data_IF_376614390035
#
_entry.id   IF_376614390035
#
_cell.length_a   1.000
_cell.length_b   1.000
_cell.length_c   1.000
_cell.angle_alpha   90.00
_cell.angle_beta   90.00
_cell.angle_gamma   90.00
#
_symmetry.space_group_name_H-M   'P 1'
#
loop_
_entity.id
_entity.type
_entity.pdbx_description
1 polymer ?
#
# COMPACT_ATOMS: atom_id res chain seq x y z
N UNK A 1 23.88 22.23 -22.75
CA UNK A 1 22.19 22.55 -21.97
C UNK A 1 21.21 21.31 -22.19
N UNK A 2 21.32 20.61 -23.25
CA UNK A 2 20.52 19.34 -23.33
C UNK A 2 20.59 18.36 -22.51
N UNK A 3 21.30 18.09 -21.26
CA UNK A 3 21.44 17.74 -20.47
C UNK A 3 20.99 18.26 -19.21
N UNK A 4 20.88 19.37 -19.13
CA UNK A 4 20.34 19.69 -17.45
C UNK A 4 18.98 19.63 -17.63
N UNK A 5 18.04 19.57 -18.86
CA UNK A 5 16.52 18.73 -19.19
C UNK A 5 16.76 17.34 -19.00
N UNK A 6 17.08 16.80 -19.33
CA UNK A 6 17.21 15.26 -19.44
C UNK A 6 17.49 14.35 -17.67
N UNK A 7 18.46 15.43 -17.04
CA UNK A 7 18.20 15.13 -15.44
C UNK A 7 16.76 15.90 -14.59
N UNK A 8 16.47 17.08 -14.77
CA UNK A 8 15.08 17.22 -14.73
C UNK A 8 13.61 16.15 -15.00
N UNK A 9 13.76 15.28 -16.23
CA UNK A 9 12.86 14.46 -16.84
C UNK A 9 13.03 13.48 -15.84
N UNK A 10 13.90 12.95 -15.75
CA UNK A 10 14.47 11.62 -14.55
C UNK A 10 14.11 11.85 -13.11
N UNK A 11 14.25 13.13 -12.84
CA UNK A 11 14.02 13.38 -11.43
C UNK A 11 12.62 13.49 -11.14
N UNK A 12 11.70 14.30 -12.35
CA UNK A 12 10.80 13.92 -11.87
C UNK A 12 9.64 12.63 -12.00
N UNK A 13 10.17 12.02 -12.97
CA UNK A 13 9.87 10.45 -13.15
C UNK A 13 9.95 9.79 -12.12
N UNK A 14 10.97 10.04 -11.43
CA UNK A 14 11.38 8.91 -10.10
C UNK A 14 10.36 9.65 -9.19
N UNK A 15 10.11 10.47 -8.83
CA UNK A 15 8.95 11.56 -7.61
C UNK A 15 7.74 10.88 -8.01
N UNK A 16 7.10 10.83 -9.41
CA UNK A 16 5.93 10.53 -9.91
C UNK A 16 5.94 9.11 -9.84
N UNK A 17 6.94 8.10 -9.43
CA UNK A 17 6.68 6.68 -9.79
C UNK A 17 7.05 6.24 -7.88
N UNK A 18 7.30 7.21 -7.54
CA UNK A 18 7.24 7.25 -5.58
C UNK A 18 6.02 7.03 -5.41
N UNK A 19 5.28 8.65 -5.96
CA UNK A 19 4.15 8.79 -5.37
C UNK A 19 2.76 8.13 -5.40
N UNK A 20 3.14 7.57 -7.20
CA UNK A 20 2.16 6.08 -7.33
C UNK A 20 2.73 5.30 -6.88
N UNK A 21 3.74 4.62 -6.27
CA UNK A 21 3.77 3.64 -5.13
C UNK A 21 3.25 3.85 -4.20
N UNK A 22 3.24 5.12 -3.18
CA UNK A 22 2.61 5.17 -1.85
C UNK A 22 0.84 4.85 -2.16
N UNK A 23 0.57 5.50 -3.43
CA UNK A 23 -0.86 5.87 -3.37
C UNK A 23 -1.35 4.21 -3.80
N UNK A 24 -0.99 3.84 -4.99
CA UNK A 24 -1.74 2.55 -5.45
C UNK A 24 -1.15 1.30 -4.31
N UNK A 25 -0.22 1.33 -4.11
CA UNK A 25 0.48 0.30 -3.01
C UNK A 25 -0.12 0.51 -1.61
N UNK A 26 -0.51 1.84 -0.76
CA UNK A 26 -0.81 1.68 0.39
C UNK A 26 -2.30 1.64 0.22
N UNK A 27 -2.91 1.73 -0.47
CA UNK A 27 -4.23 1.70 -0.96
C UNK A 27 -4.35 0.13 -1.05
N UNK A 28 -3.92 -0.59 -1.54
CA UNK A 28 -4.55 -2.21 -2.15
C UNK A 28 -3.98 -2.34 -0.54
N UNK A 29 -2.76 -2.27 0.25
CA UNK A 29 -2.51 -2.95 1.92
C UNK A 29 -3.49 -2.37 2.36
N UNK A 30 -3.64 -0.92 2.40
CA UNK A 30 -5.14 -0.47 3.14
C UNK A 30 -6.62 -1.24 3.31
N UNK A 31 -6.73 -1.40 1.54
CA UNK A 31 -7.95 -2.76 1.51
C UNK A 31 -7.66 -3.65 1.99
N UNK A 32 -6.54 -4.85 1.73
CA UNK A 32 -6.61 -6.01 2.46
C UNK A 32 -6.51 -6.04 3.82
N UNK A 33 -5.75 -4.97 4.22
CA UNK A 33 -6.02 -4.90 6.18
C UNK A 33 -7.53 -4.95 6.56
N UNK A 34 -7.97 -4.24 5.50
CA UNK A 34 -9.98 -3.97 6.20
C UNK A 34 -10.56 -4.84 5.96
N UNK A 35 -10.26 -5.95 4.50
CA UNK A 35 -10.78 -7.19 4.64
C UNK A 35 -10.41 -8.22 5.52
N UNK A 36 -9.50 -8.49 5.87
CA UNK A 36 -8.87 -8.88 7.48
C UNK A 36 -8.99 -8.83 8.44
N UNK A 37 -9.21 -7.66 8.36
CA UNK A 37 -9.83 -7.04 10.20
C UNK A 37 -11.59 -7.37 10.20
N UNK A 38 -11.98 -7.08 9.16
CA UNK A 38 -13.40 -7.21 9.33
C UNK A 38 -14.03 -9.03 9.43
N UNK A 39 -12.86 -9.82 9.43
CA UNK A 39 -13.32 -10.95 9.41
C UNK A 39 -12.92 -11.44 10.12
N UNK A 40 -11.51 -10.66 11.03
CA UNK A 40 -11.22 -11.26 12.93
C UNK A 40 -11.86 -10.63 13.69
N UNK A 41 -12.84 -9.57 13.60
CA UNK A 41 -13.55 -9.37 14.37
C UNK A 41 -14.67 -9.53 15.50
N UNK A 42 -15.01 -9.82 16.23
CA UNK A 42 -16.09 -10.81 16.79
C UNK A 42 -17.20 -9.74 17.04
N UNK A 43 -17.83 -9.17 15.93
CA UNK A 43 -18.79 -8.07 16.26
C UNK A 43 -19.49 -7.65 15.52
N UNK A 44 -21.33 -7.16 15.56
CA UNK A 44 -21.86 -6.97 13.94
C UNK A 44 -21.47 -6.76 12.87
N UNK A 45 -21.53 -7.56 11.73
CA UNK A 45 -20.46 -7.30 10.38
C UNK A 45 -20.10 -5.90 9.84
N UNK A 46 -21.46 -4.89 10.38
CA UNK A 46 -21.43 -3.35 10.12
C UNK A 46 -20.18 -2.87 10.68
N UNK A 47 -20.80 -2.95 12.09
CA UNK A 47 -19.40 -2.52 12.86
C UNK A 47 -17.93 -2.86 12.73
N UNK A 48 -18.13 -4.11 12.05
CA UNK A 48 -16.74 -4.56 11.83
C UNK A 48 -15.99 -4.27 10.58
N UNK A 49 -16.91 -4.13 9.48
CA UNK A 49 -16.53 -3.27 8.54
C UNK A 49 -15.91 -1.86 8.51
N UNK A 50 -16.67 -1.28 9.21
CA UNK A 50 -16.26 0.31 9.86
C UNK A 50 -15.13 0.47 10.57
N UNK A 51 -15.14 -0.81 11.78
CA UNK A 51 -13.67 0.03 12.36
C UNK A 51 -12.61 -0.52 11.96
N UNK A 52 -12.60 -1.86 10.79
CA UNK A 52 -11.76 -2.30 9.85
C UNK A 52 -11.27 -0.93 8.98
N UNK A 53 -12.42 -0.81 8.21
CA UNK A 53 -11.94 0.72 7.06
C UNK A 53 -11.00 1.45 7.77
N UNK A 54 -11.73 2.12 9.20
CA UNK A 54 -10.97 3.21 9.56
C UNK A 54 -9.77 2.51 10.21
N UNK A 55 -9.11 1.63 10.79
CA UNK A 55 -7.92 0.83 10.41
C UNK A 55 -7.13 0.78 9.49
N UNK A 56 -7.75 0.23 8.11
CA UNK A 56 -7.01 0.46 6.66
C UNK A 56 -6.47 1.62 6.69
N UNK A 57 -7.48 2.62 6.61
CA UNK A 57 -7.07 3.95 6.49
C UNK A 57 -6.05 4.58 7.63
N UNK A 58 -5.72 4.02 8.85
CA UNK A 58 -4.74 4.13 9.34
C UNK A 58 -3.00 3.73 9.27
N UNK A 59 -2.83 2.46 8.43
CA UNK A 59 -2.08 1.84 7.88
C UNK A 59 -1.80 3.03 6.50
N UNK A 60 -2.97 3.32 6.23
CA UNK A 60 -1.95 4.25 4.78
C UNK A 60 -1.02 4.92 4.99
N UNK A 61 -1.42 6.19 6.04
CA UNK A 61 0.22 7.19 5.96
C UNK A 61 1.27 6.74 6.50
N UNK A 62 1.55 5.54 7.44
CA UNK A 62 2.79 4.77 7.84
C UNK A 62 3.95 4.50 6.13
N UNK A 63 2.60 3.95 5.37
CA UNK A 63 3.00 3.05 4.22
C UNK A 63 3.56 4.34 3.09
N UNK A 64 3.03 5.42 2.88
CA UNK A 64 3.69 6.72 2.47
C UNK A 64 4.99 7.20 3.04
N UNK A 65 4.75 7.20 4.25
CA UNK A 65 6.06 7.88 4.84
C UNK A 65 6.99 6.76 4.47
N UNK A 66 7.20 5.68 4.68
CA UNK A 66 7.86 4.45 4.37
C UNK A 66 8.34 4.79 2.75
N UNK A 67 7.52 5.15 1.86
CA UNK A 67 7.46 5.29 0.30
C UNK A 67 8.36 6.65 -0.01
N UNK A 68 8.76 7.47 1.41
CA UNK A 68 9.68 8.64 1.18
C UNK A 68 10.48 8.01 1.66
N UNK A 69 10.33 7.54 2.92
CA UNK A 69 12.03 7.21 3.65
C UNK A 69 12.99 6.62 2.57
N UNK A 70 12.22 5.89 1.76
CA UNK A 70 13.47 4.56 1.23
C UNK A 70 14.14 5.48 0.04
N UNK A 71 15.31 5.79 0.18
CA UNK A 71 16.21 6.29 -1.32
C UNK A 71 16.27 5.88 -2.15
N UNK A 72 15.39 4.17 -2.47
CA UNK A 72 15.47 3.71 -3.65
C UNK A 72 13.85 3.50 -4.18
N UNK A 73 13.58 4.09 -4.99
CA UNK A 73 12.39 3.89 -5.52
C UNK A 73 12.35 2.16 -5.85
N UNK A 74 12.99 1.42 -6.22
CA UNK A 74 12.60 -0.11 -6.13
C UNK A 74 12.99 -0.55 -5.21
N UNK A 75 13.48 0.29 -4.38
CA UNK A 75 13.14 -0.91 -2.53
C UNK A 75 11.56 -0.07 -2.24
N UNK A 76 11.56 0.56 -2.02
CA UNK A 76 9.65 1.19 -2.13
C UNK A 76 8.86 0.02 -2.48
N UNK A 77 9.25 -0.10 -3.74
CA UNK A 77 8.57 -0.83 -4.88
C UNK A 77 8.19 -2.16 -4.04
N UNK A 78 9.62 -2.78 -3.89
CA UNK A 78 9.87 -4.16 -3.31
C UNK A 78 9.13 -4.03 -2.05
N UNK A 79 9.49 -3.34 -1.00
CA UNK A 79 8.25 -3.52 0.53
C UNK A 79 7.05 -3.59 0.46
N UNK A 80 6.51 -3.01 -0.45
CA UNK A 80 5.20 -3.00 -0.62
C UNK A 80 4.88 -3.88 -1.63
N UNK A 81 5.45 -4.27 -2.66
CA UNK A 81 5.16 -5.36 -3.17
C UNK A 81 5.17 -6.87 -2.61
N UNK A 82 6.20 -6.80 -1.34
CA UNK A 82 6.02 -7.66 -0.30
C UNK A 82 5.21 -8.15 0.56
N UNK A 83 4.77 -6.76 1.29
CA UNK A 83 3.74 -6.63 1.85
C UNK A 83 2.47 -6.87 1.61
N UNK A 84 2.34 -6.49 0.35
CA UNK A 84 0.85 -6.52 -0.72
C UNK A 84 0.69 -8.34 -1.07
N UNK A 85 1.85 -8.86 -1.35
CA UNK A 85 1.76 -10.25 -1.79
C UNK A 85 1.60 -11.30 -0.25
N UNK A 86 2.42 -10.61 0.41
CA UNK A 86 1.73 -11.60 1.76
C UNK A 86 0.68 -11.05 2.46
N UNK A 87 0.35 -10.18 2.38
CA UNK A 87 -1.35 -10.28 2.66
C UNK A 87 -2.20 -10.38 1.97
N UNK A 88 -2.18 -10.13 0.64
CA UNK A 88 -3.19 -10.86 -0.29
C UNK A 88 -3.05 -12.53 -0.62
N UNK A 89 -1.74 -12.94 0.14
CA UNK A 89 -1.48 -14.47 -0.16
C UNK A 89 -2.54 -14.72 1.04
N UNK A 90 -2.56 -14.76 2.34
CA UNK A 90 -2.98 -14.62 3.61
C UNK A 90 -4.57 -14.48 3.48
N UNK A 91 -5.04 -13.12 2.47
CA UNK A 91 -6.61 -13.35 2.26
C UNK A 91 -6.85 -14.34 1.29
N UNK A 92 -6.37 -14.70 0.05
CA UNK A 92 -6.46 -15.72 -0.64
C UNK A 92 -6.60 -17.04 -0.01
N UNK A 93 -5.88 -17.24 1.28
CA UNK A 93 -5.50 -18.91 1.97
C UNK A 93 -6.97 -18.67 3.22
N UNK A 94 -6.91 -17.68 3.74
CA UNK A 94 -8.30 -17.65 4.64
C UNK A 94 -9.77 -17.47 4.04
N UNK A 95 -10.01 -17.86 2.62
CA UNK A 95 -11.48 -18.10 2.32
C UNK A 95 -11.40 -17.17 1.32
N UNK A 96 -10.85 -17.52 0.51
CA UNK A 96 -10.99 -17.58 -1.12
C UNK A 96 -11.39 -18.93 -1.97
N UNK A 97 -12.05 -19.27 -1.39
CA UNK A 97 -12.52 -20.58 -2.36
C UNK A 97 -14.25 -19.94 -2.69
N UNK A 98 -13.83 -19.59 -4.49
CA UNK A 98 -15.03 -19.66 -5.16
C UNK A 98 -16.03 -20.70 -4.98
#
# INVERSE_FOLDING_TARGET
MISAAARLRRYRRSVAARAAAGVLGGYVVASLVAVLLTRVLPMVRLEAVITATLLGLLVWPPIVMACFYVRSARRAWLGVLTATAALGGAALLTGWRL
#
